data_IF_363506159510
#
_entry.id   IF_363506159510
#
_cell.length_a   1.000
_cell.length_b   1.000
_cell.length_c   1.000
_cell.angle_alpha   90.00
_cell.angle_beta   90.00
_cell.angle_gamma   90.00
#
_symmetry.space_group_name_H-M   'P 1'
#
loop_
_entity.id
_entity.type
_entity.pdbx_description
1 polymer ?
#
# COMPACT_ATOMS: atom_id res chain seq x y z
N UNK A 1 2.75 2.87 -17.05
CA UNK A 1 1.16 3.52 -16.31
C UNK A 1 1.57 2.71 -15.05
N UNK A 2 1.51 3.58 -14.14
CA UNK A 2 1.68 3.88 -12.72
C UNK A 2 0.57 2.68 -12.09
N UNK A 3 0.51 1.45 -11.37
CA UNK A 3 -0.50 1.19 -10.45
C UNK A 3 -1.44 2.12 -10.01
N UNK A 4 -2.64 2.36 -10.25
CA UNK A 4 -3.26 3.51 -9.69
C UNK A 4 -3.55 3.14 -8.12
N UNK A 5 -3.14 3.90 -7.56
CA UNK A 5 -3.67 3.85 -6.22
C UNK A 5 -4.82 3.91 -5.78
N UNK A 6 -5.53 2.33 -5.04
CA UNK A 6 -6.85 2.19 -5.00
C UNK A 6 -7.27 3.28 -3.51
N UNK A 7 -6.80 4.13 -2.95
CA UNK A 7 -7.27 4.23 -1.82
C UNK A 7 -5.95 5.44 -1.21
N UNK A 8 -6.93 6.33 -0.32
CA UNK A 8 -6.04 7.26 0.94
C UNK A 8 -6.21 7.33 2.44
N UNK A 9 -5.36 7.02 2.66
CA UNK A 9 -5.42 7.27 4.13
C UNK A 9 -5.93 8.42 4.94
N UNK A 10 -6.91 8.09 6.12
CA UNK A 10 -7.80 9.51 6.76
C UNK A 10 -6.99 8.68 8.20
N UNK A 11 -5.85 10.53 8.69
CA UNK A 11 -5.35 9.96 9.91
C UNK A 11 -6.38 10.30 11.35
N UNK A 12 -6.34 9.82 12.04
CA UNK A 12 -7.17 9.92 13.69
C UNK A 12 -7.00 11.31 13.99
N UNK A 13 -5.59 11.70 13.56
CA UNK A 13 -5.58 13.96 14.43
C UNK A 13 -6.49 14.02 13.92
N UNK A 14 -7.30 13.86 12.81
CA UNK A 14 -8.80 15.05 12.05
C UNK A 14 -9.60 15.22 13.58
N UNK A 15 -9.99 13.94 14.08
CA UNK A 15 -11.21 13.78 14.64
C UNK A 15 -11.59 14.84 15.50
N UNK A 16 -10.84 15.58 15.70
CA UNK A 16 -11.17 16.78 16.75
C UNK A 16 -11.46 17.91 16.09
N UNK A 17 -10.56 18.09 14.70
CA UNK A 17 -11.63 18.96 13.79
C UNK A 17 -12.86 18.98 13.57
N UNK A 18 -13.00 17.15 13.07
CA UNK A 18 -14.84 17.09 12.91
C UNK A 18 -15.67 17.27 13.68
N UNK A 19 -15.33 17.24 15.18
CA UNK A 19 -16.17 17.39 15.82
C UNK A 19 -16.91 18.90 16.10
N UNK A 20 -15.76 20.09 15.37
CA UNK A 20 -15.90 21.57 15.73
C UNK A 20 -16.94 21.75 14.35
N UNK A 21 -16.71 21.04 13.03
CA UNK A 21 -17.43 20.97 11.87
C UNK A 21 -18.55 20.80 11.88
N UNK A 22 -19.45 21.38 10.84
CA UNK A 22 -20.91 21.04 10.94
C UNK A 22 -21.15 19.76 9.47
N UNK A 23 -22.68 18.80 10.08
CA UNK A 23 -21.90 17.75 9.71
C UNK A 23 -21.67 18.16 7.87
N UNK A 24 -23.24 19.67 7.40
CA UNK A 24 -22.73 20.31 6.00
C UNK A 24 -21.02 20.01 5.81
N UNK A 25 -20.44 20.65 6.09
CA UNK A 25 -18.99 21.05 6.14
C UNK A 25 -18.00 19.84 6.26
N UNK A 26 -18.38 18.68 7.33
CA UNK A 26 -17.70 17.42 6.91
C UNK A 26 -18.05 16.36 5.93
N UNK A 27 -19.54 16.90 4.98
CA UNK A 27 -19.85 15.97 4.20
C UNK A 27 -18.85 16.81 2.84
N UNK A 28 -18.70 17.81 2.76
CA UNK A 28 -17.88 19.08 1.93
C UNK A 28 -16.63 18.25 1.91
N UNK A 29 -15.95 18.09 2.82
CA UNK A 29 -14.64 17.56 2.76
C UNK A 29 -14.65 16.20 2.50
N UNK A 30 -15.17 15.60 3.22
CA UNK A 30 -14.98 14.12 2.62
C UNK A 30 -15.26 14.10 1.06
N UNK A 31 -16.28 14.65 0.11
CA UNK A 31 -16.24 14.89 -1.20
C UNK A 31 -15.26 15.33 -1.84
N UNK A 32 -14.16 16.49 -1.15
CA UNK A 32 -13.34 17.21 -1.56
C UNK A 32 -11.58 16.63 -1.25
N UNK A 33 -11.99 15.17 -0.49
CA UNK A 33 -10.80 14.60 -0.04
C UNK A 33 -10.97 13.51 -1.25
N UNK A 34 -12.12 12.63 -1.40
CA UNK A 34 -12.22 11.71 -2.17
C UNK A 34 -11.91 12.20 -4.07
N UNK A 35 -12.50 13.69 -4.43
CA UNK A 35 -12.34 14.51 -5.46
C UNK A 35 -10.40 14.45 -5.86
N UNK A 36 -10.12 14.90 -4.96
CA UNK A 36 -8.54 15.49 -4.88
C UNK A 36 -8.27 13.99 -5.24
N UNK A 37 -8.29 12.52 -4.19
CA UNK A 37 -7.67 11.45 -5.03
C UNK A 37 -7.98 11.13 -6.42
N UNK A 38 -8.93 11.52 -6.79
CA UNK A 38 -9.09 10.76 -7.96
C UNK A 38 -8.88 11.05 -9.15
N UNK A 39 -8.87 13.03 -9.18
CA UNK A 39 -8.42 13.80 -10.34
C UNK A 39 -7.23 14.86 -9.94
N UNK A 40 -6.59 14.71 -8.94
CA UNK A 40 -5.66 15.66 -8.38
C UNK A 40 -5.82 16.60 -8.02
N UNK A 41 -7.26 17.15 -8.35
CA UNK A 41 -7.57 18.90 -8.50
C UNK A 41 -8.06 18.83 -6.83
N UNK A 42 -7.37 19.96 -6.54
CA UNK A 42 -7.19 20.90 -4.98
C UNK A 42 -8.84 21.50 -4.98
N UNK A 43 -9.99 21.19 -4.31
CA UNK A 43 -10.98 21.37 -4.20
C UNK A 43 -10.87 23.09 -3.43
N UNK A 44 -11.95 24.01 -3.96
CA UNK A 44 -12.10 25.02 -3.65
C UNK A 44 -13.10 24.90 -2.04
N UNK A 45 -12.25 24.73 -1.25
CA UNK A 45 -12.99 25.76 0.31
C UNK A 45 -12.93 26.89 0.19
N UNK A 46 -14.03 27.45 1.22
CA UNK A 46 -13.91 28.64 2.05
C UNK A 46 -13.84 28.50 3.57
N UNK A 47 -13.32 29.88 4.50
CA UNK A 47 -13.75 29.77 5.64
C UNK A 47 -12.85 28.86 6.42
N UNK A 48 -13.34 28.22 7.14
CA UNK A 48 -13.07 26.97 8.18
C UNK A 48 -12.38 25.72 7.21
N UNK A 49 -13.09 25.59 6.73
CA UNK A 49 -12.64 24.11 5.38
C UNK A 49 -11.32 24.53 4.85
N UNK A 50 -11.11 25.60 4.22
CA UNK A 50 -9.66 26.09 3.62
C UNK A 50 -8.47 25.83 4.62
N UNK A 51 -8.55 26.13 6.12
CA UNK A 51 -7.45 26.02 6.88
C UNK A 51 -7.33 24.48 7.56
N UNK A 52 -8.56 23.48 7.39
CA UNK A 52 -8.61 22.03 7.72
C UNK A 52 -8.49 21.35 6.80
N UNK A 53 -7.90 21.96 5.26
CA UNK A 53 -7.90 21.35 3.95
C UNK A 53 -6.08 21.31 4.02
N UNK A 54 -5.79 22.28 4.43
CA UNK A 54 -4.38 22.55 4.38
C UNK A 54 -3.67 21.09 4.88
N UNK A 55 -3.27 20.81 5.78
CA UNK A 55 -2.89 19.77 6.67
C UNK A 55 -3.59 18.31 6.19
N UNK A 56 -4.47 18.02 5.55
CA UNK A 56 -4.94 16.96 4.62
C UNK A 56 -4.27 16.76 3.32
N UNK A 57 -4.20 17.44 2.78
CA UNK A 57 -3.92 17.41 1.38
C UNK A 57 -2.14 17.34 1.49
N UNK A 58 -1.77 17.81 2.74
CA UNK A 58 -0.30 17.51 2.79
C UNK A 58 0.27 16.42 3.20
N UNK A 59 -0.36 15.05 3.60
CA UNK A 59 -0.91 14.28 4.83
C UNK A 59 -1.04 13.13 3.11
N UNK A 60 -2.04 13.58 2.17
CA UNK A 60 -2.52 12.94 1.30
C UNK A 60 -0.87 12.71 0.06
N UNK A 61 -1.00 14.10 -0.09
CA UNK A 61 0.85 14.24 -0.62
C UNK A 61 1.75 13.69 -0.70
N UNK A 62 2.16 13.49 0.67
CA UNK A 62 3.18 12.76 1.41
C UNK A 62 2.96 11.24 1.05
N UNK A 63 1.65 10.59 1.39
CA UNK A 63 1.27 9.71 0.98
C UNK A 63 1.66 8.99 -0.46
N UNK A 64 0.88 9.60 -1.41
CA UNK A 64 1.19 9.42 -2.86
C UNK A 64 2.56 9.15 -2.90
N UNK A 65 3.86 10.33 -2.63
CA UNK A 65 4.67 10.32 -2.75
C UNK A 65 5.30 9.36 -2.29
N UNK A 66 5.02 8.10 -0.97
CA UNK A 66 5.27 6.98 -0.66
C UNK A 66 4.91 6.17 -0.49
N UNK A 67 3.90 5.64 -1.71
CA UNK A 67 3.28 4.91 -2.42
C UNK A 67 4.26 4.73 -3.98
N UNK A 68 4.41 5.93 -4.48
CA UNK A 68 5.27 5.99 -5.57
C UNK A 68 6.54 5.27 -5.97
N UNK A 69 7.29 6.02 -4.44
CA UNK A 69 8.80 5.36 -4.28
C UNK A 69 8.58 3.61 -3.84
N UNK A 70 8.07 3.21 -3.25
CA UNK A 70 7.11 1.79 -2.99
C UNK A 70 7.19 1.10 -4.07
N UNK A 71 6.38 1.49 -5.45
CA UNK A 71 6.38 1.37 -6.59
C UNK A 71 7.55 0.98 -7.47
N UNK A 72 8.11 1.79 -7.09
CA UNK A 72 9.69 2.13 -7.92
C UNK A 72 10.39 1.17 -7.76
N UNK A 73 10.60 1.40 -6.15
CA UNK A 73 11.59 -0.36 -5.35
C UNK A 73 11.03 -1.18 -5.97
N UNK A 74 9.67 -1.94 -5.47
CA UNK A 74 9.43 -3.00 -6.25
C UNK A 74 9.62 -3.26 -7.53
N UNK A 75 9.44 -2.15 -8.60
CA UNK A 75 9.50 -2.40 -9.96
C UNK A 75 11.24 -3.36 -10.14
N UNK A 76 12.22 -2.18 -9.99
CA UNK A 76 13.55 -2.17 -9.93
C UNK A 76 13.88 -3.58 -9.25
N UNK A 77 13.73 -3.93 -8.07
CA UNK A 77 13.62 -5.16 -7.83
C UNK A 77 13.24 -6.58 -8.66
N UNK A 78 11.92 -6.29 -8.91
CA UNK A 78 11.29 -7.17 -10.34
C UNK A 78 12.69 -7.36 -11.24
N UNK A 79 13.38 -6.33 -11.82
CA UNK A 79 13.45 -6.20 -12.76
C UNK A 79 14.93 -6.70 -12.48
N UNK A 80 15.47 -6.70 -11.57
CA UNK A 80 17.16 -7.46 -10.87
C UNK A 80 16.87 -8.74 -10.66
N UNK A 81 15.49 -9.03 -10.19
CA UNK A 81 15.03 -10.38 -10.35
C UNK A 81 15.14 -11.37 -11.47
N UNK A 82 14.42 -10.52 -12.83
CA UNK A 82 14.73 -11.12 -13.74
C UNK A 82 16.03 -11.13 -15.03
N UNK A 83 17.10 -10.12 -14.62
CA UNK A 83 18.31 -9.89 -15.02
C UNK A 83 18.92 -11.17 -14.45
N UNK A 84 18.87 -11.75 -13.57
CA UNK A 84 19.61 -12.42 -12.85
C UNK A 84 19.12 -14.11 -13.34
N UNK A 85 17.80 -13.98 -13.01
CA UNK A 85 17.64 -15.56 -13.76
C UNK A 85 17.85 -15.87 -15.57
N UNK A 86 17.87 -14.67 -15.90
CA UNK A 86 18.36 -14.39 -17.73
C UNK A 86 20.05 -14.94 -17.03
N UNK A 87 20.52 -14.31 -16.24
CA UNK A 87 21.98 -14.53 -16.43
C UNK A 87 22.17 -16.18 -15.73
N UNK A 88 21.46 -16.82 -14.98
CA UNK A 88 21.47 -17.87 -14.60
C UNK A 88 21.27 -19.01 -15.89
N UNK A 89 20.33 -18.50 -16.40
CA UNK A 89 19.95 -19.25 -17.77
C UNK A 89 20.90 -19.11 -18.96
N UNK A 90 21.88 -18.22 -19.00
CA UNK A 90 22.81 -18.41 -19.77
C UNK A 90 24.28 -18.71 -19.18
N UNK A 91 24.14 -19.00 -18.24
CA UNK A 91 25.22 -19.66 -17.64
C UNK A 91 24.76 -21.59 -17.92
N UNK A 92 23.77 -21.59 -17.59
CA UNK A 92 23.13 -23.14 -17.48
C UNK A 92 23.50 -23.13 -18.82
N UNK A 93 22.78 -22.53 -20.05
CA UNK A 93 22.93 -23.06 -21.53
C UNK A 93 24.90 -23.12 -21.99
N UNK A 94 25.54 -22.71 -21.16
CA UNK A 94 27.09 -22.98 -21.49
C UNK A 94 27.72 -23.71 -20.73
N UNK A 95 27.12 -24.30 -19.28
CA UNK A 95 27.74 -25.72 -18.36
C UNK A 95 26.57 -26.88 -19.48
N UNK A 96 26.48 -26.99 -20.40
CA UNK A 96 26.10 -27.92 -21.15
C UNK A 96 27.08 -29.57 -21.07
N UNK A 97 28.20 -29.43 -20.14
CA UNK A 97 29.03 -30.85 -19.74
C UNK A 97 30.04 -30.78 -18.32
N UNK A 98 29.39 -30.47 -17.60
CA UNK A 98 29.85 -30.73 -16.41
C UNK A 98 29.01 -30.86 -15.28
N UNK A 99 28.92 -32.23 -14.61
CA UNK A 99 28.04 -32.31 -13.30
C UNK A 99 27.99 -31.60 -12.17
N UNK A 100 26.85 -30.29 -12.37
CA UNK A 100 26.71 -29.84 -11.36
C UNK A 100 26.29 -30.82 -9.86
N UNK A 101 27.15 -30.61 -8.97
CA UNK A 101 26.63 -31.14 -7.80
C UNK A 101 25.65 -30.26 -6.76
N UNK A 102 24.75 -30.60 -6.58
CA UNK A 102 23.45 -29.78 -5.98
C UNK A 102 23.60 -29.11 -4.97
N UNK A 103 24.71 -28.68 -4.69
CA UNK A 103 25.06 -27.93 -3.54
C UNK A 103 25.12 -26.61 -3.60
N UNK A 104 24.17 -26.09 -4.60
CA UNK A 104 24.32 -24.55 -4.92
C UNK A 104 23.08 -24.14 -3.68
N UNK A 105 23.22 -24.26 -2.31
CA UNK A 105 22.51 -23.16 -2.12
C UNK A 105 21.98 -21.78 -2.30
N UNK A 106 21.30 -21.61 -2.93
CA UNK A 106 20.70 -20.65 -3.36
C UNK A 106 19.99 -19.86 -2.15
N UNK A 107 21.01 -18.73 -1.25
CA UNK A 107 20.54 -17.74 -0.47
C UNK A 107 19.82 -16.72 -1.42
N UNK A 108 18.22 -17.61 -1.35
CA UNK A 108 17.27 -16.58 -1.15
C UNK A 108 17.50 -15.95 -0.17
N UNK A 109 17.95 -14.48 -0.57
CA UNK A 109 17.62 -13.33 0.30
C UNK A 109 16.50 -13.27 0.75
N UNK A 110 16.33 -13.63 1.79
CA UNK A 110 15.57 -13.72 2.82
C UNK A 110 15.57 -12.16 3.65
N UNK A 111 15.17 -11.26 2.70
CA UNK A 111 14.80 -10.01 2.06
C UNK A 111 13.45 -10.06 2.62
N UNK A 112 12.71 -11.00 3.29
CA UNK A 112 11.29 -10.97 3.60
C UNK A 112 10.67 -9.46 4.15
N UNK A 113 10.06 -8.50 3.33
CA UNK A 113 9.37 -7.74 4.13
C UNK A 113 8.21 -8.58 5.12
N UNK A 114 8.85 -8.27 6.36
CA UNK A 114 7.72 -9.35 7.60
C UNK A 114 6.62 -9.00 7.76
N UNK A 115 6.43 -8.16 6.79
CA UNK A 115 5.04 -7.46 7.14
C UNK A 115 3.58 -7.94 6.03
N UNK A 116 4.22 -8.75 5.44
CA UNK A 116 2.83 -9.55 4.29
C UNK A 116 3.29 -10.86 4.81
N UNK A 117 2.76 -11.32 6.28
CA UNK A 117 2.68 -13.34 6.49
C UNK A 117 0.75 -12.80 5.71
N UNK A 118 0.97 -13.61 4.79
CA UNK A 118 -0.10 -14.02 3.65
C UNK A 118 -1.16 -14.76 5.05
N UNK A 119 -2.63 -14.20 5.01
CA UNK A 119 -3.20 -14.98 6.42
C UNK A 119 -2.94 -16.66 6.10
N UNK A 120 -2.83 -17.06 7.59
CA UNK A 120 -2.64 -18.35 7.83
C UNK A 120 -3.88 -18.84 7.53
N UNK A 121 -3.78 -19.80 5.99
CA UNK A 121 -5.23 -20.59 5.72
C UNK A 121 -5.19 -21.40 7.43
N UNK A 122 -5.92 -21.29 8.19
CA UNK A 122 -6.25 -22.27 8.94
C UNK A 122 -6.58 -20.97 10.80
N UNK A 123 -6.35 -20.09 10.50
CA UNK A 123 -7.15 -19.21 11.90
C UNK A 123 -8.89 -19.39 11.38
N UNK A 124 -8.86 -20.24 11.21
CA UNK A 124 -10.91 -20.29 10.78
C UNK A 124 -10.91 -19.22 12.42
N UNK A 125 -11.76 -18.01 11.93
CA UNK A 125 -12.01 -17.51 13.48
C UNK A 125 -12.79 -18.59 14.03
N UNK A 126 -12.26 -18.97 15.58
CA UNK A 126 -12.93 -19.93 16.69
C UNK A 126 -14.64 -19.44 16.39
N UNK A 127 -15.04 -20.58 16.80
CA UNK A 127 -16.50 -20.48 16.61
C UNK A 127 -16.99 -19.18 17.66
N UNK A 128 -15.77 -18.90 18.62
CA UNK A 128 -16.64 -18.42 19.28
C UNK A 128 -16.24 -16.37 19.08
N UNK A 129 -15.70 -16.16 18.23
CA UNK A 129 -15.35 -14.92 17.48
C UNK A 129 -16.76 -14.86 16.54
N UNK A 130 -16.72 -16.14 16.43
CA UNK A 130 -18.14 -16.03 15.07
C UNK A 130 -19.36 -15.43 15.70
N UNK A 131 -19.60 -16.31 17.07
CA UNK A 131 -20.69 -16.12 18.14
C UNK A 131 -20.67 -14.52 18.41
N UNK A 132 -19.59 -14.01 18.35
CA UNK A 132 -19.37 -12.31 18.96
C UNK A 132 -19.93 -11.37 17.95
N UNK A 133 -19.68 -11.62 16.75
CA UNK A 133 -19.92 -11.41 15.37
C UNK A 133 -21.46 -11.09 15.16
N UNK A 134 -22.53 -12.17 15.43
CA UNK A 134 -23.49 -12.26 15.14
C UNK A 134 -24.62 -11.75 16.15
N UNK A 135 -23.68 -11.14 17.28
CA UNK A 135 -24.84 -11.04 18.64
C UNK A 135 -24.88 -9.81 18.24
N UNK A 136 -24.21 -8.89 17.63
CA UNK A 136 -24.17 -7.33 17.30
C UNK A 136 -25.11 -6.94 16.78
N UNK A 137 -26.58 -7.26 16.94
CA UNK A 137 -27.79 -6.34 16.00
C UNK A 137 -28.45 -5.83 16.64
#
# INVERSE_FOLDING_TARGET
MGKEQKGFIVYGDIQDVLNELTDDQVAQLFRGMVNYFTTGKAPKFSGILKFVWIPIKQHMDRDAEKYEKKCEKNRENVKKRWERTKEYERIRANTNDTNINKDTDIDIDKGRDKDIEPPKSGDSLSPENYIFMKGIV
#
